data_IF_962953431322
#
_entry.id   IF_962953431322
#
_cell.length_a   1.000
_cell.length_b   1.000
_cell.length_c   1.000
_cell.angle_alpha   90.00
_cell.angle_beta   90.00
_cell.angle_gamma   90.00
#
_symmetry.space_group_name_H-M   'P 1'
#
loop_
_entity.id
_entity.type
_entity.pdbx_description
1 polymer ?
#
# COMPACT_ATOMS: atom_id res chain seq x y z
N UNK A 1 -10.59 21.81 23.77
CA UNK A 1 -10.97 21.17 22.85
C UNK A 1 -9.61 20.39 22.51
N UNK A 2 -9.72 18.84 22.82
CA UNK A 2 -8.84 18.06 22.13
C UNK A 2 -9.19 18.23 20.73
N UNK A 3 -8.28 18.23 19.55
CA UNK A 3 -7.50 18.19 18.33
C UNK A 3 -7.25 16.36 18.03
N UNK A 4 -7.34 16.05 16.95
CA UNK A 4 -7.00 15.04 16.31
C UNK A 4 -6.71 15.14 14.62
N UNK A 5 -6.20 13.86 14.19
CA UNK A 5 -6.34 13.74 12.53
C UNK A 5 -6.82 12.55 12.60
N UNK A 6 -7.64 12.33 11.95
CA UNK A 6 -8.92 10.91 11.46
C UNK A 6 -7.61 10.95 9.86
N UNK A 7 -7.68 9.09 10.25
CA UNK A 7 -7.05 8.42 9.39
C UNK A 7 -7.80 7.05 8.79
N UNK A 8 -8.37 6.76 7.69
CA UNK A 8 -9.44 5.54 7.51
C UNK A 8 -8.55 4.85 6.20
N UNK A 9 -8.76 4.31 6.28
CA UNK A 9 -8.18 2.42 4.80
C UNK A 9 -9.07 2.00 4.25
N UNK A 10 -8.96 1.96 3.51
CA UNK A 10 -10.17 1.06 2.25
C UNK A 10 -9.31 0.54 1.06
N UNK A 11 -9.89 -1.05 0.59
CA UNK A 11 -9.50 -1.31 -0.69
C UNK A 11 -9.92 -1.73 -1.61
N UNK A 12 -9.27 -1.37 -2.95
CA UNK A 12 -9.92 -0.83 -4.29
C UNK A 12 -10.52 -2.18 -4.80
N UNK A 13 -10.54 -3.29 -4.30
CA UNK A 13 -10.78 -4.83 -4.54
C UNK A 13 -12.69 -5.25 -4.21
N UNK A 14 -12.31 -4.36 -2.75
CA UNK A 14 -13.69 -4.44 -2.28
C UNK A 14 -14.88 -3.13 -2.76
N UNK A 15 -14.09 -1.79 -3.34
CA UNK A 15 -15.00 -0.67 -3.48
C UNK A 15 -16.53 -0.80 -4.26
N UNK A 16 -15.96 -1.82 -5.83
CA UNK A 16 -17.24 -1.86 -6.05
C UNK A 16 -18.76 -2.36 -5.92
N UNK A 17 -18.45 -2.72 -4.72
CA UNK A 17 -20.08 -3.29 -4.29
C UNK A 17 -20.33 -2.80 -2.67
N UNK A 18 -20.50 -1.46 -2.13
CA UNK A 18 -21.09 -1.32 -1.58
C UNK A 18 -20.78 0.46 -0.99
N UNK A 19 -19.63 1.22 -0.90
CA UNK A 19 -19.17 2.59 -0.12
C UNK A 19 -18.99 2.83 1.31
N UNK A 20 -19.90 1.36 1.92
CA UNK A 20 -20.22 1.03 3.28
C UNK A 20 -19.09 1.46 4.57
N UNK A 21 -17.79 0.92 3.97
CA UNK A 21 -16.45 0.75 4.51
C UNK A 21 -15.77 1.70 4.98
N UNK A 22 -16.17 2.83 3.69
CA UNK A 22 -15.23 4.30 4.50
C UNK A 22 -16.34 4.91 5.39
N UNK A 23 -17.44 5.14 4.95
CA UNK A 23 -18.41 5.76 5.60
C UNK A 23 -18.89 5.22 7.06
N UNK A 24 -18.77 3.76 7.35
CA UNK A 24 -18.69 3.40 8.97
C UNK A 24 -17.79 4.14 9.64
N UNK A 25 -16.31 4.22 9.35
CA UNK A 25 -15.55 4.59 9.53
C UNK A 25 -15.65 6.05 10.01
N UNK A 26 -15.94 6.42 9.03
CA UNK A 26 -16.11 7.89 9.19
C UNK A 26 -16.94 8.02 10.25
N UNK A 27 -18.26 7.64 10.16
CA UNK A 27 -19.16 7.73 11.15
C UNK A 27 -18.97 6.89 12.95
N UNK A 28 -18.16 6.52 12.53
CA UNK A 28 -17.64 5.70 14.02
C UNK A 28 -16.68 6.73 15.13
N UNK A 29 -15.99 7.27 14.26
CA UNK A 29 -14.64 8.21 14.49
C UNK A 29 -15.59 9.61 14.43
N UNK A 30 -16.35 10.06 13.92
CA UNK A 30 -17.41 11.66 14.33
C UNK A 30 -17.86 10.91 15.46
N UNK A 31 -18.77 9.79 16.08
CA UNK A 31 -19.21 9.43 17.58
C UNK A 31 -18.05 9.68 18.47
N UNK A 32 -17.32 9.21 18.09
CA UNK A 32 -16.12 9.46 18.94
C UNK A 32 -15.98 10.77 18.97
N UNK A 33 -15.39 11.31 18.47
CA UNK A 33 -15.44 12.64 18.57
C UNK A 33 -16.09 13.56 19.11
N UNK A 34 -17.45 13.63 18.79
CA UNK A 34 -18.50 13.99 19.79
C UNK A 34 -18.85 13.34 21.49
N UNK A 35 -18.36 12.33 20.85
CA UNK A 35 -18.40 12.02 22.74
C UNK A 35 -17.37 12.55 23.40
N UNK A 36 -16.06 12.67 23.16
CA UNK A 36 -14.71 12.96 23.65
C UNK A 36 -14.40 14.53 23.84
N UNK A 37 -15.50 15.19 22.75
CA UNK A 37 -15.67 16.89 22.96
C UNK A 37 -14.06 16.78 21.61
N UNK A 38 -13.89 16.51 21.40
CA UNK A 38 -12.26 16.20 20.12
C UNK A 38 -12.78 17.02 19.01
N UNK A 39 -11.92 17.97 18.05
CA UNK A 39 -11.97 18.39 17.03
C UNK A 39 -11.12 17.76 16.04
N UNK A 40 -11.29 16.99 14.91
CA UNK A 40 -11.08 16.24 13.42
C UNK A 40 -10.28 17.65 12.85
N UNK A 41 -9.33 17.80 12.86
CA UNK A 41 -8.66 18.79 12.05
C UNK A 41 -8.49 18.36 10.21
N UNK A 42 -8.15 17.34 10.82
CA UNK A 42 -7.95 16.98 8.69
C UNK A 42 -8.06 15.29 8.83
N UNK A 43 -8.54 15.22 7.57
CA UNK A 43 -8.77 13.37 7.53
C UNK A 43 -8.28 13.02 6.06
N UNK A 44 -7.36 11.93 6.46
CA UNK A 44 -6.69 11.28 5.67
C UNK A 44 -7.24 10.03 4.89
N UNK A 45 -7.29 10.05 3.85
CA UNK A 45 -8.07 8.66 2.82
C UNK A 45 -7.21 7.49 2.48
N UNK A 46 -6.58 6.26 2.89
CA UNK A 46 -5.52 5.38 2.27
C UNK A 46 -6.42 4.57 1.32
N UNK A 47 -5.95 4.46 -0.04
CA UNK A 47 -6.18 3.66 -0.68
C UNK A 47 -5.65 2.56 -1.15
N UNK A 48 -5.62 0.93 -0.62
CA UNK A 48 -4.99 -0.34 -0.88
C UNK A 48 -5.03 -0.55 -1.90
N UNK A 49 -3.93 -0.88 -2.88
CA UNK A 49 -3.55 -1.68 -4.31
C UNK A 49 -2.91 -3.02 -3.91
N UNK A 50 -3.69 -4.26 -3.19
CA UNK A 50 -3.80 -5.21 -3.56
C UNK A 50 -2.80 -6.26 -2.17
N UNK A 51 -2.26 -7.04 -1.92
CA UNK A 51 -1.69 -7.96 -0.97
C UNK A 51 -0.67 -7.49 -0.57
N UNK A 52 -0.47 -7.33 0.78
CA UNK A 52 1.06 -6.74 1.19
C UNK A 52 1.55 -5.46 1.40
N UNK A 53 0.41 -4.40 1.64
CA UNK A 53 0.81 -3.51 2.04
C UNK A 53 0.77 -2.50 3.25
N UNK A 54 0.89 -3.28 4.22
CA UNK A 54 1.32 -3.27 5.37
C UNK A 54 2.62 -2.40 5.76
N UNK A 55 3.79 -2.15 4.66
CA UNK A 55 4.60 -1.12 4.67
C UNK A 55 4.35 0.39 4.37
N UNK A 56 5.16 1.57 5.67
CA UNK A 56 4.56 2.73 5.66
C UNK A 56 4.92 3.46 4.07
N UNK A 57 6.16 3.03 3.50
CA UNK A 57 6.49 3.70 2.11
C UNK A 57 5.28 3.22 1.03
N UNK A 58 4.60 2.62 0.90
CA UNK A 58 3.21 2.21 0.66
C UNK A 58 2.09 2.52 1.08
N UNK A 59 1.98 3.50 2.10
CA UNK A 59 1.03 4.23 2.63
C UNK A 59 1.27 5.65 2.94
N UNK A 60 1.24 6.66 1.70
CA UNK A 60 1.81 7.81 1.87
C UNK A 60 0.46 8.80 2.34
N UNK A 61 -0.84 8.37 2.27
CA UNK A 61 -1.80 9.48 3.47
C UNK A 61 -1.53 9.07 4.98
N UNK A 62 -1.41 7.72 5.16
CA UNK A 62 -0.92 7.37 6.73
C UNK A 62 0.67 8.01 7.31
N UNK A 63 1.58 8.39 6.29
CA UNK A 63 2.73 8.96 6.45
C UNK A 63 2.62 10.47 6.47
N UNK A 64 1.38 11.02 5.67
CA UNK A 64 1.19 12.34 5.65
C UNK A 64 0.44 12.52 6.90
N UNK A 65 -0.73 11.95 7.85
CA UNK A 65 -1.50 11.67 9.03
C UNK A 65 -0.16 11.98 9.73
N UNK A 66 0.29 11.06 9.89
CA UNK A 66 1.47 11.22 10.73
C UNK A 66 2.70 12.74 10.97
N UNK A 67 2.78 12.75 9.93
CA UNK A 67 3.81 13.92 9.67
C UNK A 67 2.87 15.19 10.42
N UNK A 68 1.53 15.31 9.73
CA UNK A 68 1.13 16.49 10.64
C UNK A 68 0.55 16.61 11.54
N UNK A 69 -0.27 14.92 12.53
CA UNK A 69 -0.49 14.90 13.61
C UNK A 69 1.09 15.20 14.79
N UNK A 70 2.55 15.03 14.45
CA UNK A 70 3.39 15.67 15.02
C UNK A 70 3.44 16.77 14.91
N UNK A 71 3.47 17.77 14.20
CA UNK A 71 3.41 18.85 13.70
C UNK A 71 2.19 19.46 15.07
N UNK A 72 1.30 19.56 14.74
CA UNK A 72 0.30 19.62 15.80
C UNK A 72 0.31 19.32 16.76
N UNK A 73 0.99 18.24 17.33
CA UNK A 73 1.19 17.47 18.79
C UNK A 73 -0.21 16.88 19.27
N UNK A 74 -0.99 16.27 18.52
CA UNK A 74 -2.18 15.73 18.57
C UNK A 74 -2.55 14.43 18.01
N UNK A 75 -2.88 13.72 18.39
CA UNK A 75 -3.57 11.91 18.01
C UNK A 75 -3.93 11.50 17.36
N UNK A 76 -3.59 10.24 16.12
CA UNK A 76 -3.93 10.58 15.36
C UNK A 76 -5.55 8.99 15.16
N UNK A 77 -6.45 9.41 15.35
CA UNK A 77 -7.79 8.74 15.93
C UNK A 77 -8.20 7.73 14.19
N UNK A 78 -8.46 6.55 14.47
CA UNK A 78 -8.62 5.61 13.68
C UNK A 78 -10.12 4.70 14.07
N UNK A 79 -10.89 4.29 12.95
CA UNK A 79 -12.14 3.82 13.27
C UNK A 79 -11.81 2.36 14.85
N UNK A 80 -11.02 1.35 13.48
CA UNK A 80 -10.56 -0.09 14.68
C UNK A 80 -9.24 -0.19 14.26
N UNK A 81 -8.45 -1.34 14.77
CA UNK A 81 -6.99 -1.30 14.60
C UNK A 81 -6.49 -1.74 13.33
N UNK A 82 -7.27 -2.35 13.13
CA UNK A 82 -7.26 -3.27 11.14
C UNK A 82 -7.18 -2.24 10.41
N UNK A 83 -7.69 -0.97 10.69
CA UNK A 83 -7.56 -0.07 10.00
C UNK A 83 -6.13 0.85 9.74
N UNK A 84 -5.49 0.89 11.02
CA UNK A 84 -4.10 0.89 11.38
C UNK A 84 -2.97 0.19 10.33
N UNK A 85 -3.02 -1.92 11.05
CA UNK A 85 -2.53 -2.05 10.25
C UNK A 85 -2.85 -3.70 11.11
N UNK A 86 -2.09 -4.37 10.45
CA UNK A 86 -2.56 -6.10 11.08
C UNK A 86 -1.42 -7.13 11.12
N UNK A 87 0.14 -5.81 11.42
CA UNK A 87 1.27 -6.30 11.43
C UNK A 87 1.83 -5.71 12.95
N UNK A 88 1.91 -6.83 13.36
CA UNK A 88 2.60 -5.93 14.76
C UNK A 88 3.55 -5.71 14.79
N UNK A 89 4.85 -6.04 14.09
CA UNK A 89 5.97 -5.11 13.78
C UNK A 89 5.58 -3.74 13.69
N UNK A 90 4.39 -3.58 12.11
CA UNK A 90 4.56 -2.04 11.83
C UNK A 90 3.81 -1.58 12.79
N UNK A 91 2.81 -1.80 13.75
CA UNK A 91 1.90 -1.14 15.18
C UNK A 91 3.25 -0.78 16.15
N UNK A 92 4.10 -2.09 16.42
CA UNK A 92 5.09 -1.57 17.17
C UNK A 92 6.09 -0.08 16.61
N UNK A 93 6.44 -0.27 15.25
CA UNK A 93 7.31 0.79 14.41
C UNK A 93 6.60 2.39 14.73
N UNK A 94 5.54 2.31 14.73
CA UNK A 94 4.75 3.62 14.91
C UNK A 94 4.95 4.54 16.32
N UNK A 95 4.39 3.27 16.97
CA UNK A 95 4.90 3.77 18.72
C UNK A 95 6.29 4.15 19.01
N UNK A 96 7.71 3.45 17.93
CA UNK A 96 8.52 4.34 18.28
C UNK A 96 8.53 5.62 17.48
N UNK A 97 8.09 6.47 16.94
CA UNK A 97 7.80 7.17 16.26
C UNK A 97 6.64 8.73 17.04
N UNK A 98 6.83 7.54 18.43
CA UNK A 98 6.06 8.77 19.34
C UNK A 98 4.43 9.59 19.08
N UNK A 99 4.14 9.20 17.79
CA UNK A 99 2.78 9.73 18.06
C UNK A 99 1.52 9.22 18.41
N UNK A 100 0.81 9.92 19.51
CA UNK A 100 -0.47 8.91 20.23
C UNK A 100 -1.51 8.39 19.13
N UNK A 101 -2.25 7.33 19.16
CA UNK A 101 -2.88 6.99 18.10
C UNK A 101 -4.43 6.54 19.09
N UNK A 102 -5.37 7.25 18.78
CA UNK A 102 -6.62 6.72 19.51
C UNK A 102 -7.37 5.79 18.91
N UNK A 103 -7.96 4.14 19.30
CA UNK A 103 -8.92 3.37 18.29
C UNK A 103 -10.28 4.25 18.73
N UNK A 104 -10.88 4.67 17.83
CA UNK A 104 -12.04 4.89 18.49
C UNK A 104 -13.13 3.49 19.47
N UNK A 105 -13.09 2.80 18.79
CA UNK A 105 -13.74 1.10 19.35
C UNK A 105 -13.50 0.76 20.75
N UNK A 106 -11.93 1.32 21.14
CA UNK A 106 -11.23 1.24 22.32
C UNK A 106 -11.55 2.15 23.13
N UNK A 107 -11.28 3.04 22.73
CA UNK A 107 -11.98 4.55 23.70
C UNK A 107 -10.19 5.52 24.02
N UNK A 108 -10.18 6.52 24.53
CA UNK A 108 -9.34 7.68 24.32
C UNK A 108 -8.00 7.34 24.72
N UNK A 109 -8.20 6.49 26.08
CA UNK A 109 -7.57 5.70 27.33
C UNK A 109 -7.00 4.80 26.41
N UNK A 110 -6.98 4.24 25.45
CA UNK A 110 -6.27 3.01 24.96
C UNK A 110 -4.65 3.17 25.08
N UNK A 111 -3.78 2.78 26.00
CA UNK A 111 -2.76 2.82 26.29
C UNK A 111 -1.74 1.97 25.19
N UNK A 112 -0.55 2.53 24.87
CA UNK A 112 0.34 1.67 24.20
C UNK A 112 0.62 0.09 23.93
N UNK A 113 0.24 0.08 25.80
CA UNK A 113 0.41 -1.45 26.48
C UNK A 113 -0.94 -2.65 25.45
N UNK A 114 -2.14 -2.04 25.25
CA UNK A 114 -3.04 -2.67 25.20
C UNK A 114 -2.80 -2.60 23.64
N UNK A 115 -2.24 -1.40 22.86
CA UNK A 115 -2.89 -1.78 21.12
C UNK A 115 -1.47 -2.58 20.63
N UNK A 116 -0.34 -2.63 21.44
CA UNK A 116 0.53 -4.07 21.71
C UNK A 116 -0.37 -5.54 21.68
N UNK A 117 -1.09 -5.81 22.60
CA UNK A 117 -2.12 -6.83 23.05
C UNK A 117 -2.73 -7.34 22.02
N UNK A 118 -3.80 -5.84 21.48
CA UNK A 118 -4.65 -6.10 20.47
C UNK A 118 -4.35 -6.61 18.83
N UNK A 119 -2.56 -6.15 18.45
CA UNK A 119 -2.06 -6.49 17.08
C UNK A 119 -1.56 -7.91 17.55
N UNK A 120 -1.12 -8.58 18.89
CA UNK A 120 -0.39 -9.85 18.60
C UNK A 120 -1.94 -10.79 18.40
N UNK A 121 -2.92 -9.91 19.12
CA UNK A 121 -4.00 -11.11 18.70
C UNK A 121 -4.37 -11.24 17.60
N UNK A 122 -4.55 -10.20 17.47
CA UNK A 122 -5.00 -10.37 15.57
C UNK A 122 -4.04 -10.95 14.53
N UNK A 123 -2.92 -11.03 14.76
CA UNK A 123 -1.50 -11.82 14.33
C UNK A 123 -1.41 -13.44 14.30
N UNK A 124 -2.08 -13.76 15.59
CA UNK A 124 -2.47 -15.14 15.90
C UNK A 124 -3.80 -15.47 15.65
N UNK A 125 -4.77 -14.90 15.19
CA UNK A 125 -5.59 -14.94 14.74
C UNK A 125 -5.51 -15.14 13.06
N UNK A 126 -4.89 -14.34 12.06
CA UNK A 126 -4.85 -14.67 11.14
C UNK A 126 -3.59 -15.92 10.80
N UNK A 127 -2.76 -16.21 11.52
CA UNK A 127 -2.27 -17.39 11.45
C UNK A 127 -2.90 -18.35 11.42
N UNK A 128 -3.82 -18.77 12.69
CA UNK A 128 -4.60 -19.63 13.00
C UNK A 128 -5.97 -19.87 11.39
N UNK A 129 -6.00 -18.94 10.73
CA UNK A 129 -7.04 -18.25 9.63
C UNK A 129 -6.14 -19.74 8.31
N UNK A 130 -5.34 -18.90 8.72
CA UNK A 130 -4.08 -19.74 7.41
C UNK A 130 -3.72 -20.69 7.77
N UNK A 131 -3.63 -21.58 9.07
CA UNK A 131 -4.01 -22.82 9.29
C UNK A 131 -4.78 -23.92 8.83
N UNK A 132 -5.50 -23.31 9.36
CA UNK A 132 -7.03 -23.97 8.96
C UNK A 132 -6.93 -23.77 7.77
N UNK A 133 -7.53 -23.13 6.60
CA UNK A 133 -7.33 -23.17 4.91
C UNK A 133 -6.54 -24.08 4.53
N UNK A 134 -5.37 -24.34 5.00
CA UNK A 134 -4.15 -24.94 4.44
C UNK A 134 -4.21 -26.67 5.15
N UNK A 135 -5.13 -26.81 6.06
CA UNK A 135 -5.29 -27.90 6.53
C UNK A 135 -6.33 -28.24 5.42
N UNK A 136 -7.53 -27.61 5.71
CA UNK A 136 -8.47 -27.90 4.58
C UNK A 136 -8.48 -27.65 3.18
N UNK A 137 -7.52 -27.50 2.82
CA UNK A 137 -6.65 -27.79 1.25
C UNK A 137 -6.03 -28.89 1.18
N UNK A 138 -5.22 -29.44 2.51
CA UNK A 138 -4.61 -30.48 1.83
C UNK A 138 -5.61 -31.69 2.49
N UNK A 139 -6.75 -31.68 3.11
CA UNK A 139 -7.27 -32.74 3.44
C UNK A 139 -8.30 -32.93 1.55
N UNK A 140 -8.92 -31.73 1.15
CA UNK A 140 -9.35 -31.61 -0.24
C UNK A 140 -8.23 -32.43 -0.64
N UNK A 141 -7.45 -32.39 -1.07
CA UNK A 141 -6.57 -32.87 -1.95
C UNK A 141 -6.21 -33.90 -1.69
N UNK A 142 -6.12 -35.01 -0.46
CA UNK A 142 -5.89 -35.90 0.07
C UNK A 142 -7.07 -36.83 -1.00
N UNK A 143 -8.60 -36.30 -0.63
CA UNK A 143 -9.66 -36.82 -1.23
C UNK A 143 -9.60 -36.42 -2.69
N UNK A 144 -8.40 -36.57 -3.33
CA UNK A 144 -8.47 -36.18 -5.07
C UNK A 144 -9.55 -35.44 -5.67
N UNK A 145 -9.51 -34.14 -5.10
CA UNK A 145 -9.85 -32.80 -5.30
C UNK A 145 -9.23 -32.14 -5.98
N UNK A 146 -9.22 -31.40 -7.18
CA UNK A 146 -8.35 -30.84 -7.81
C UNK A 146 -8.22 -29.34 -7.48
N UNK A 147 -6.93 -28.76 -7.04
CA UNK A 147 -7.89 -27.46 -6.35
C UNK A 147 -6.79 -26.69 -7.52
N UNK A 148 -7.83 -25.35 -7.44
CA UNK A 148 -7.30 -24.08 -8.55
C UNK A 148 -7.92 -24.22 -9.39
N UNK A 149 -8.28 -23.39 -10.29
CA UNK A 149 -9.29 -23.25 -11.82
C UNK A 149 -8.40 -23.57 -13.03
N UNK A 150 -7.78 -24.53 -13.52
CA UNK A 150 -6.50 -24.78 -14.95
C UNK A 150 -7.50 -24.45 -15.88
N UNK A 151 -8.77 -24.32 -15.97
CA UNK A 151 -9.54 -23.96 -17.48
C UNK A 151 -9.42 -22.45 -17.63
N UNK A 152 -9.35 -21.79 -16.95
CA UNK A 152 -8.76 -20.15 -17.21
C UNK A 152 -7.50 -19.62 -17.01
N UNK A 153 -6.37 -20.43 -17.27
CA UNK A 153 -5.26 -20.12 -17.57
C UNK A 153 -4.48 -19.65 -18.05
N UNK A 154 -5.17 -19.67 -19.52
CA UNK A 154 -5.28 -18.76 -20.64
C UNK A 154 -5.53 -17.53 -20.60
N UNK A 155 -6.89 -17.49 -20.16
CA UNK A 155 -7.51 -15.86 -19.99
C UNK A 155 -6.92 -14.98 -18.72
N UNK A 156 -6.32 -15.99 -17.74
CA UNK A 156 -5.81 -15.24 -16.64
C UNK A 156 -4.28 -14.31 -16.97
N UNK A 157 -3.45 -15.64 -17.90
CA UNK A 157 -2.34 -15.20 -18.84
C UNK A 157 -2.32 -13.78 -19.18
N UNK A 158 -3.60 -13.79 -19.99
CA UNK A 158 -3.89 -12.74 -21.31
C UNK A 158 -3.87 -11.62 -19.94
N UNK A 159 -4.86 -11.46 -19.22
CA UNK A 159 -5.44 -10.41 -18.26
C UNK A 159 -4.10 -9.75 -17.60
N UNK A 160 -2.97 -10.85 -16.85
CA UNK A 160 -2.04 -10.54 -16.28
C UNK A 160 -0.95 -9.61 -17.44
N UNK A 161 -1.15 -10.06 -18.21
CA UNK A 161 -0.19 -9.69 -20.38
C UNK A 161 -0.76 -8.22 -19.48
N UNK A 162 -1.58 -7.99 -19.97
CA UNK A 162 -2.68 -6.23 -20.20
C UNK A 162 -1.64 -5.25 -18.85
N UNK A 163 -2.09 -5.88 -17.58
CA UNK A 163 -2.09 -5.45 -16.35
C UNK A 163 -0.20 -5.29 -16.67
N UNK A 164 0.14 -6.02 -16.39
CA UNK A 164 2.11 -5.69 -16.59
C UNK A 164 2.30 -4.80 -17.95
N UNK A 165 1.34 -4.97 -18.87
CA UNK A 165 2.18 -3.71 -20.26
C UNK A 165 1.53 -2.55 -20.03
N UNK A 166 0.70 -2.24 -19.02
CA UNK A 166 0.22 -1.27 -18.45
C UNK A 166 1.11 -0.06 -17.31
N UNK A 167 1.58 -1.26 -16.74
CA UNK A 167 2.34 -0.81 -15.38
C UNK A 167 4.04 -0.79 -16.22
N UNK A 168 4.19 -1.35 -17.03
CA UNK A 168 5.24 -1.06 -17.77
C UNK A 168 5.62 0.58 -18.72
N UNK A 169 4.28 0.85 -19.20
CA UNK A 169 4.13 2.02 -19.73
C UNK A 169 4.01 3.05 -19.15
N UNK A 170 3.00 2.69 -17.63
CA UNK A 170 3.25 3.77 -16.48
C UNK A 170 5.03 4.23 -16.08
N UNK A 171 5.62 3.26 -15.57
CA UNK A 171 6.97 3.16 -15.52
C UNK A 171 8.11 3.55 -16.06
N UNK A 172 7.73 3.57 -17.76
CA UNK A 172 8.38 4.52 -19.05
C UNK A 172 8.28 6.01 -18.94
N UNK A 173 6.72 6.18 -18.32
CA UNK A 173 6.59 7.71 -18.47
C UNK A 173 6.96 8.27 -17.03
N UNK A 174 7.59 7.68 -16.21
CA UNK A 174 7.94 7.99 -15.09
C UNK A 174 9.57 8.37 -15.08
N UNK A 175 10.15 7.20 -16.35
CA UNK A 175 11.50 7.40 -15.91
C UNK A 175 11.82 8.15 -17.92
N UNK A 176 11.34 8.39 -18.69
CA UNK A 176 11.36 8.55 -19.86
C UNK A 176 12.08 10.20 -19.80
N UNK A 177 11.83 11.22 -19.05
CA UNK A 177 12.24 12.35 -19.20
C UNK A 177 13.45 12.57 -18.30
N UNK A 178 14.11 11.40 -17.43
CA UNK A 178 15.52 11.61 -16.90
C UNK A 178 16.17 10.85 -18.19
N UNK A 179 15.77 10.12 -18.86
CA UNK A 179 16.59 9.86 -19.82
C UNK A 179 16.56 10.47 -20.77
N UNK A 180 15.93 11.40 -21.29
CA UNK A 180 16.17 12.49 -22.19
C UNK A 180 16.51 13.60 -21.80
N UNK A 181 16.64 14.15 -19.82
CA UNK A 181 17.78 15.12 -19.72
C UNK A 181 19.30 14.50 -19.79
N UNK A 182 19.51 12.86 -19.47
CA UNK A 182 20.50 12.49 -20.05
C UNK A 182 21.34 12.69 -21.17
N UNK A 183 20.20 12.53 -22.59
CA UNK A 183 20.73 12.19 -23.98
C UNK A 183 20.80 13.42 -23.76
N UNK A 184 20.12 14.79 -23.30
CA UNK A 184 20.37 16.40 -23.79
C UNK A 184 21.96 16.50 -23.26
N UNK A 185 22.42 16.03 -22.02
CA UNK A 185 24.11 16.24 -21.39
C UNK A 185 24.80 15.32 -22.09
N UNK A 186 24.46 15.18 -23.72
CA UNK A 186 25.32 14.14 -24.49
C UNK A 186 25.82 12.84 -24.57
N UNK A 187 24.89 12.33 -23.34
CA UNK A 187 25.19 10.76 -23.22
C UNK A 187 23.98 9.88 -24.25
N UNK A 188 24.14 9.49 -25.70
CA UNK A 188 23.19 9.04 -26.24
C UNK A 188 22.89 7.08 -25.86
N UNK A 189 24.63 6.90 -25.76
CA UNK A 189 24.47 5.06 -26.17
C UNK A 189 23.59 4.30 -24.98
N UNK A 190 23.63 3.36 -25.36
CA UNK A 190 22.48 2.60 -24.47
C UNK A 190 23.03 2.19 -23.20
N UNK A 191 24.37 1.84 -23.22
CA UNK A 191 25.30 1.31 -22.03
C UNK A 191 25.65 2.69 -21.21
N UNK A 192 25.71 4.07 -22.25
CA UNK A 192 26.26 5.21 -21.22
C UNK A 192 24.69 5.67 -20.50
N UNK A 193 23.75 5.61 -21.05
CA UNK A 193 22.61 5.90 -20.41
C UNK A 193 21.89 5.07 -19.40
N UNK A 194 22.39 3.88 -19.45
CA UNK A 194 22.40 2.55 -18.56
C UNK A 194 23.57 2.93 -16.96
N UNK A 195 24.77 3.34 -17.66
CA UNK A 195 25.54 4.17 -16.25
C UNK A 195 25.16 5.08 -15.75
N UNK A 196 24.82 5.94 -16.58
CA UNK A 196 24.28 7.06 -16.06
C UNK A 196 23.39 7.17 -15.23
N UNK A 197 21.96 6.28 -15.46
CA UNK A 197 20.71 6.36 -14.53
C UNK A 197 21.39 5.02 -12.73
N UNK A 198 22.45 4.16 -13.25
CA UNK A 198 22.43 3.82 -11.91
C UNK A 198 23.11 5.21 -10.96
N UNK A 199 24.47 5.65 -11.63
CA UNK A 199 24.90 6.46 -10.99
C UNK A 199 24.50 7.61 -10.35
N UNK A 200 22.93 7.86 -11.17
CA UNK A 200 22.05 9.14 -10.22
C UNK A 200 21.11 7.64 -9.24
N UNK A 201 21.60 7.21 -8.83
CA UNK A 201 20.35 6.05 -8.49
C UNK A 201 19.11 6.09 -8.56
N UNK A 202 18.98 6.00 -9.61
CA UNK A 202 17.52 5.68 -10.57
C UNK A 202 17.65 4.19 -10.54
N UNK A 203 16.68 3.38 -9.65
CA UNK A 203 16.29 2.36 -9.74
C UNK A 203 15.18 1.75 -10.69
N UNK A 204 15.04 0.81 -11.42
CA UNK A 204 14.13 -0.05 -12.27
C UNK A 204 13.31 -0.58 -11.93
N UNK A 205 11.60 -0.81 -12.55
CA UNK A 205 10.40 -1.38 -11.84
C UNK A 205 10.70 -2.33 -10.93
N UNK A 206 12.06 -3.13 -10.87
CA UNK A 206 11.99 -4.40 -9.81
C UNK A 206 12.97 -4.16 -9.06
N UNK A 207 13.06 -2.27 -8.51
CA UNK A 207 14.70 -2.24 -7.18
C UNK A 207 15.94 -2.88 -8.14
N UNK A 208 16.00 -3.42 -9.01
CA UNK A 208 17.58 -3.41 -9.94
C UNK A 208 17.85 -2.69 -10.29
N UNK A 209 19.67 -2.23 -11.12
CA UNK A 209 20.61 -1.50 -11.68
C UNK A 209 19.61 -2.03 -12.95
N UNK A 210 20.02 -0.97 -13.57
CA UNK A 210 19.86 -0.52 -15.30
C UNK A 210 20.77 -1.20 -15.69
N UNK A 211 20.61 -2.43 -16.97
CA UNK A 211 21.39 -2.76 -18.03
C UNK A 211 20.81 -2.03 -19.64
N UNK A 212 21.47 -2.48 -20.34
CA UNK A 212 21.20 -1.93 -22.27
C UNK A 212 20.01 -2.34 -22.59
N UNK A 213 19.60 -3.70 -22.01
CA UNK A 213 18.47 -4.10 -22.35
C UNK A 213 17.47 -3.59 -21.70
N UNK A 214 17.33 -2.72 -20.85
CA UNK A 214 16.58 -2.56 -19.75
C UNK A 214 16.47 -1.01 -20.39
N UNK A 215 16.92 -0.45 -20.87
CA UNK A 215 17.28 1.02 -21.41
C UNK A 215 16.48 1.19 -23.07
N UNK A 216 16.99 -0.12 -23.92
CA UNK A 216 15.96 -0.29 -25.34
C UNK A 216 14.61 -0.45 -25.30
N UNK A 217 14.58 -1.30 -24.03
CA UNK A 217 12.74 -1.49 -23.71
C UNK A 217 12.12 -0.59 -23.64
N UNK A 218 12.66 0.84 -22.61
CA UNK A 218 12.00 1.81 -22.22
C UNK A 218 12.18 2.36 -23.63
N UNK A 219 12.76 2.87 -24.42
CA UNK A 219 13.06 3.66 -25.58
C UNK A 219 12.29 3.26 -26.78
N UNK A 220 11.88 2.03 -26.68
CA UNK A 220 10.89 1.11 -27.87
C UNK A 220 9.60 1.38 -27.53
N UNK A 221 9.07 1.43 -26.07
CA UNK A 221 8.08 1.97 -25.49
C UNK A 221 7.96 3.43 -26.29
N UNK A 222 9.05 4.50 -26.20
CA UNK A 222 8.32 5.86 -26.34
C UNK A 222 8.28 6.16 -27.94
N UNK A 223 9.07 5.02 -28.38
CA UNK A 223 8.71 4.89 -30.03
C UNK A 223 7.62 5.17 -30.44
N UNK A 224 7.20 3.86 -29.89
CA UNK A 224 5.53 3.04 -30.48
C UNK A 224 4.34 3.96 -29.77
N UNK A 225 4.30 4.82 -28.51
CA UNK A 225 4.13 5.99 -28.26
C UNK A 225 4.04 7.04 -28.88
N UNK A 226 5.05 7.71 -29.23
CA UNK A 226 5.17 8.50 -30.39
C UNK A 226 4.31 8.31 -31.94
N UNK A 227 4.38 6.89 -32.24
CA UNK A 227 3.86 6.82 -33.70
C UNK A 227 1.79 6.20 -33.28
N UNK A 228 1.48 6.80 -32.65
CA UNK A 228 0.11 6.39 -32.41
C UNK A 228 -0.67 8.14 -31.92
N UNK A 229 0.36 9.03 -32.59
CA UNK A 229 -0.45 10.57 -31.93
C UNK A 229 0.17 11.27 -33.23
#
# INVERSE_FOLDING_TARGET
MPRAVAYYRVSTQRQGRSGLGIEAQRAAVARFAEAEGMIILQEFTEVETGKGADALDRRPQLTAALALARQLKCPVVVAKLDRLSRDVAFIAGLMVQRVPFIVAELGADADPFMLHLYAALAEKERRLISERTKAALASRKTTGIKLGNPTNTAEAAARGRKISIREADRFAKTVLPIITSIQQSGITSLRGLAIALNNRGVRTARNGQWQVSNVRNILARQASANLLL
#
